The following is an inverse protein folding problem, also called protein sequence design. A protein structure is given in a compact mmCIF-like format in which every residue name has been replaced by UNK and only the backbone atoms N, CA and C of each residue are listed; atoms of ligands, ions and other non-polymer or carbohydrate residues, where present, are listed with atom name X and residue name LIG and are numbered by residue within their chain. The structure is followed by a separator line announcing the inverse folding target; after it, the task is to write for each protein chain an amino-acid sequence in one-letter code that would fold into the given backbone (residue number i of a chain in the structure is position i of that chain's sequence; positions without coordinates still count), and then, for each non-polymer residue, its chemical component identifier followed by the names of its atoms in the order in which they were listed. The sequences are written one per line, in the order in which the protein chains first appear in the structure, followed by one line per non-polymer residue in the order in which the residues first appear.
data_IF_359139720619
#
_entry.id   IF_359139720619
#
_cell.length_a   1.000
_cell.length_b   1.000
_cell.length_c   1.000
_cell.angle_alpha   90.00
_cell.angle_beta   90.00
_cell.angle_gamma   90.00
#
_symmetry.space_group_name_H-M   'P 1'
#
loop_
_entity.id
_entity.type
_entity.pdbx_description
1 polymer ?
#
# COMPACT_ATOMS: atom_id res chain seq x y z
N UNK A 1 -14.36 11.99 -13.54
CA UNK A 1 -13.84 10.72 -12.87
C UNK A 1 -11.88 11.27 -14.04
N UNK A 2 -10.63 10.89 -13.14
CA UNK A 2 -9.35 11.41 -13.53
C UNK A 2 -9.20 9.73 -14.32
N UNK A 3 -10.18 8.52 -14.17
CA UNK A 3 -10.04 7.68 -14.77
C UNK A 3 -10.75 6.76 -15.47
N UNK A 4 -10.81 6.39 -16.44
CA UNK A 4 -11.56 5.40 -17.56
C UNK A 4 -12.31 4.21 -16.77
N UNK A 5 -13.22 3.78 -17.12
CA UNK A 5 -13.75 2.56 -16.47
C UNK A 5 -12.87 1.19 -16.90
N UNK A 6 -12.75 1.00 -18.00
CA UNK A 6 -11.27 0.27 -18.31
C UNK A 6 -10.25 0.26 -17.56
N UNK A 7 -9.31 0.97 -17.15
CA UNK A 7 -7.91 1.44 -16.77
C UNK A 7 -8.85 0.91 -15.10
N UNK A 8 -9.71 1.14 -14.39
CA UNK A 8 -10.61 0.87 -13.19
C UNK A 8 -10.26 -0.59 -13.22
N UNK A 9 -11.10 -1.07 -14.03
CA UNK A 9 -10.88 -2.63 -13.73
C UNK A 9 -9.49 -3.55 -14.05
N UNK A 10 -8.83 -2.65 -15.14
CA UNK A 10 -7.13 -3.18 -15.27
C UNK A 10 -6.39 -3.24 -13.88
N UNK A 11 -6.65 -1.80 -13.17
CA UNK A 11 -5.94 -1.55 -11.86
C UNK A 11 -6.10 -2.30 -11.14
N UNK A 12 -7.67 -2.92 -10.82
CA UNK A 12 -8.28 -3.87 -9.76
C UNK A 12 -7.75 -4.85 -10.02
N UNK A 13 -7.65 -5.85 -11.26
CA UNK A 13 -6.88 -7.06 -11.65
C UNK A 13 -5.48 -6.75 -11.15
N UNK A 14 -4.84 -6.08 -11.56
CA UNK A 14 -2.66 -5.96 -11.57
C UNK A 14 -2.72 -5.92 -10.59
N UNK A 15 -3.84 -5.34 -8.91
CA UNK A 15 -3.78 -5.36 -7.80
C UNK A 15 -3.66 -6.12 -6.86
N UNK A 16 -4.27 -7.50 -7.55
CA UNK A 16 -5.63 -8.46 -7.33
C UNK A 16 -4.52 -9.44 -7.51
N UNK A 17 -4.05 -9.73 -9.07
CA UNK A 17 -3.34 -11.12 -9.12
C UNK A 17 -1.72 -10.93 -8.63
N UNK A 18 -1.29 -10.75 -7.72
CA UNK A 18 -0.41 -11.41 -6.59
C UNK A 18 0.95 -11.31 -7.75
N UNK A 19 0.66 -10.61 -9.00
CA UNK A 19 2.65 -10.66 -9.31
C UNK A 19 2.89 -9.39 -9.82
N UNK A 20 4.25 -9.44 -8.96
CA UNK A 20 5.44 -8.05 -9.02
C UNK A 20 5.13 -7.39 -10.11
N UNK A 21 5.29 -7.91 -11.78
CA UNK A 21 5.18 -7.34 -12.63
C UNK A 21 4.02 -6.39 -12.99
N UNK A 22 2.77 -6.42 -12.70
CA UNK A 22 1.47 -6.60 -12.97
C UNK A 22 1.19 -5.43 -11.21
N UNK A 23 1.82 -5.72 -10.40
CA UNK A 23 1.47 -4.58 -8.93
C UNK A 23 2.72 -3.46 -9.91
N UNK A 24 4.10 -3.31 -10.29
CA UNK A 24 4.88 -2.45 -10.67
C UNK A 24 3.28 -1.48 -11.90
N UNK A 25 3.37 -2.67 -13.15
CA UNK A 25 2.04 -1.61 -13.58
C UNK A 25 0.91 -0.71 -12.87
N UNK A 26 0.45 -1.09 -12.35
CA UNK A 26 -0.60 -0.54 -11.68
C UNK A 26 0.03 0.73 -10.63
N UNK A 27 1.21 0.32 -10.35
CA UNK A 27 1.58 1.48 -9.85
C UNK A 27 1.58 2.92 -10.18
N UNK A 28 2.25 2.16 -11.64
CA UNK A 28 3.06 3.21 -12.25
C UNK A 28 1.67 4.32 -12.72
N UNK A 29 0.31 3.60 -13.07
CA UNK A 29 -0.72 4.00 -14.30
C UNK A 29 -1.18 4.89 -13.21
N UNK A 30 -1.27 4.39 -11.58
CA UNK A 30 -2.00 5.42 -10.28
C UNK A 30 -0.92 6.88 -10.24
N UNK A 31 0.14 6.47 -10.46
CA UNK A 31 1.19 7.91 -10.27
C UNK A 31 1.25 8.95 -11.56
N UNK A 32 1.15 8.01 -12.85
CA UNK A 32 0.68 8.82 -13.85
C UNK A 32 -0.24 9.67 -13.69
N UNK A 33 -1.53 8.85 -13.27
CA UNK A 33 -3.11 9.75 -13.43
C UNK A 33 -2.91 10.50 -12.06
N UNK A 34 -2.39 10.65 -11.52
CA UNK A 34 -2.33 11.66 -10.13
C UNK A 34 -1.45 12.80 -10.96
N UNK A 35 -0.56 12.38 -11.59
CA UNK A 35 0.38 13.44 -12.30
C UNK A 35 -0.28 14.34 -13.11
N UNK A 36 -1.13 13.98 -13.74
CA UNK A 36 -2.42 14.53 -14.80
C UNK A 36 -3.18 15.15 -13.98
N UNK A 37 -4.34 14.86 -13.31
CA UNK A 37 -5.06 15.08 -12.21
C UNK A 37 -4.29 16.72 -11.50
N UNK A 38 -3.12 16.59 -11.21
CA UNK A 38 -2.06 17.67 -10.28
C UNK A 38 -1.99 18.83 -11.35
N UNK A 39 -1.78 18.87 -12.76
CA UNK A 39 -1.66 19.52 -13.87
C UNK A 39 -2.95 20.22 -14.01
N UNK A 40 -4.13 19.83 -13.47
CA UNK A 40 -5.13 19.89 -14.32
C UNK A 40 -5.85 19.27 -15.70
N UNK A 41 -5.20 18.52 -15.76
CA UNK A 41 -5.24 17.94 -17.12
C UNK A 41 -6.12 16.64 -16.85
N UNK A 42 -7.24 16.63 -17.42
CA UNK A 42 -8.39 15.62 -17.46
C UNK A 42 -7.17 14.23 -18.40
N UNK A 43 -7.27 13.18 -17.41
CA UNK A 43 -6.60 12.65 -18.82
C UNK A 43 -7.06 11.98 -20.18
N UNK A 44 -6.70 12.49 -20.78
CA UNK A 44 -7.31 12.13 -22.68
C UNK A 44 -6.53 10.69 -22.82
N UNK A 45 -6.91 9.54 -23.36
CA UNK A 45 -6.49 8.71 -24.19
C UNK A 45 -5.37 9.18 -25.37
N UNK A 46 -4.30 9.39 -24.56
CA UNK A 46 -2.93 9.10 -24.94
C UNK A 46 -2.14 8.51 -24.25
N UNK A 47 -1.77 7.21 -25.18
CA UNK A 47 -0.74 6.39 -24.85
C UNK A 47 0.42 6.77 -24.46
N UNK A 48 1.10 7.31 -23.49
CA UNK A 48 2.02 7.78 -22.83
C UNK A 48 3.56 6.98 -23.63
N UNK A 49 4.07 7.41 -24.48
CA UNK A 49 5.53 6.93 -24.73
C UNK A 49 6.60 6.83 -23.81
N UNK A 50 7.14 5.28 -23.23
CA UNK A 50 7.81 5.26 -22.51
C UNK A 50 8.63 5.88 -21.95
N UNK A 51 8.98 7.00 -20.60
CA UNK A 51 9.82 7.83 -19.64
C UNK A 51 9.98 6.69 -19.05
N UNK A 52 11.93 6.40 -18.99
CA UNK A 52 12.58 5.64 -18.10
C UNK A 52 12.40 5.75 -16.83
N UNK A 53 12.17 4.36 -15.96
CA UNK A 53 12.43 4.54 -14.79
C UNK A 53 13.58 4.83 -14.21
N UNK A 54 14.85 4.97 -15.06
CA UNK A 54 16.33 5.35 -14.37
C UNK A 54 16.28 6.60 -14.22
N UNK A 55 15.66 7.55 -14.80
CA UNK A 55 15.68 9.28 -14.39
C UNK A 55 14.48 9.40 -13.24
N UNK A 56 13.67 8.78 -12.54
CA UNK A 56 13.70 9.34 -11.25
C UNK A 56 14.40 8.06 -9.82
N UNK A 57 15.47 7.05 -10.70
CA UNK A 57 16.03 6.77 -9.25
C UNK A 57 17.66 8.36 -9.23
N UNK A 58 18.02 8.61 -10.59
CA UNK A 58 19.00 9.27 -10.53
C UNK A 58 19.02 10.97 -9.53
N UNK A 59 17.01 11.28 -9.83
CA UNK A 59 17.05 12.41 -8.98
C UNK A 59 16.81 11.79 -7.19
N UNK A 60 16.25 10.78 -7.48
CA UNK A 60 15.99 10.39 -6.01
C UNK A 60 17.38 10.32 -4.90
N UNK A 61 19.04 9.93 -5.76
CA UNK A 61 19.96 9.56 -5.56
C UNK A 61 20.81 10.67 -5.28
N UNK A 62 20.70 12.04 -6.22
CA UNK A 62 21.15 13.33 -5.86
C UNK A 62 20.56 13.83 -4.37
N UNK A 63 19.12 13.76 -4.44
CA UNK A 63 18.63 14.07 -2.91
C UNK A 63 18.87 13.69 -1.72
N UNK A 64 20.05 12.42 -1.42
CA UNK A 64 19.96 12.22 -0.48
C UNK A 64 21.90 12.15 -0.35
N UNK A 65 22.30 12.57 -1.03
CA UNK A 65 23.38 13.02 -0.42
C UNK A 65 23.87 14.11 0.59
N UNK A 66 24.70 13.91 1.48
CA UNK A 66 24.83 14.92 2.74
C UNK A 66 25.40 16.31 1.95
N UNK A 67 25.09 17.13 2.48
CA UNK A 67 25.80 18.84 2.15
C UNK A 67 27.42 18.95 2.24
N UNK A 68 28.17 18.07 1.09
CA UNK A 68 29.62 18.35 1.37
C UNK A 68 29.97 19.69 1.94
N UNK A 69 30.51 19.60 3.03
CA UNK A 69 31.02 20.89 3.60
C UNK A 69 31.67 21.81 2.93
N UNK A 70 31.49 22.62 1.62
CA UNK A 70 32.52 23.68 0.84
C UNK A 70 32.75 24.27 2.06
N UNK A 71 33.60 24.66 2.02
CA UNK A 71 35.00 25.38 2.82
C UNK A 71 34.79 26.18 1.66
N UNK A 72 34.36 27.43 2.75
CA UNK A 72 33.92 29.40 2.29
C UNK A 72 35.38 29.81 2.01
N UNK A 73 35.49 29.83 0.67
CA UNK A 73 37.04 30.72 0.42
C UNK A 73 35.84 32.21 -0.27
N UNK A 74 35.62 33.06 0.33
CA UNK A 74 35.07 33.96 0.13
C UNK A 74 35.68 34.86 -1.12
N UNK A 75 35.34 34.91 -2.55
CA UNK A 75 35.49 35.13 -3.86
C UNK A 75 34.28 36.11 -3.71
N UNK A 76 34.44 37.28 -3.62
CA UNK A 76 33.65 38.27 -3.96
C UNK A 76 32.61 38.51 -5.26
N UNK A 77 31.37 38.51 -5.15
CA UNK A 77 30.57 38.20 -6.28
C UNK A 77 29.27 38.04 -5.82
N UNK A 78 28.18 39.05 -6.18
CA UNK A 78 26.67 39.29 -5.62
C UNK A 78 25.93 37.92 -6.80
N UNK A 79 25.30 37.23 -6.04
CA UNK A 79 24.16 36.34 -6.05
C UNK A 79 23.47 36.45 -4.90
N UNK A 80 22.64 37.42 -4.58
CA UNK A 80 21.67 37.02 -3.52
C UNK A 80 20.46 36.01 -4.22
N UNK A 81 20.74 35.06 -3.97
CA UNK A 81 19.26 33.75 -4.38
C UNK A 81 18.26 34.60 -3.56
N UNK A 82 17.71 35.50 -3.62
CA UNK A 82 16.50 35.96 -2.82
C UNK A 82 14.98 34.82 -3.35
N UNK A 83 15.93 33.79 -2.00
CA UNK A 83 14.28 33.11 -1.76
C UNK A 83 13.38 33.80 -1.78
N UNK A 84 12.51 34.16 -2.71
CA UNK A 84 11.32 35.26 -2.37
C UNK A 84 10.50 34.09 -2.01
N UNK A 85 10.29 33.66 -0.93
CA UNK A 85 8.52 33.23 0.23
C UNK A 85 7.67 34.22 -0.21
N UNK A 86 7.33 33.62 -1.79
CA UNK A 86 5.66 34.18 -1.89
C UNK A 86 4.99 33.62 -0.59
N UNK A 87 4.45 35.22 0.05
CA UNK A 87 3.41 34.89 0.79
C UNK A 87 1.92 34.10 0.30
N UNK A 88 1.85 34.36 -1.01
CA UNK A 88 1.05 33.97 -1.76
C UNK A 88 0.75 32.58 -2.07
N UNK A 89 1.64 31.82 -2.52
CA UNK A 89 2.13 30.95 -2.72
C UNK A 89 2.55 30.09 -1.75
N UNK A 90 2.38 30.47 -0.22
CA UNK A 90 2.89 29.69 0.89
C UNK A 90 1.57 29.53 1.38
N UNK A 91 0.68 30.67 1.39
CA UNK A 91 -0.97 30.57 1.52
C UNK A 91 -1.69 29.63 0.16
N UNK A 92 -1.64 29.44 -0.37
CA UNK A 92 -1.88 28.27 -1.76
C UNK A 92 -1.57 27.28 -1.27
N UNK A 93 -0.57 26.68 -0.71
CA UNK A 93 -0.05 25.59 -1.07
C UNK A 93 -0.48 24.81 0.72
N UNK A 94 -0.35 25.76 2.08
CA UNK A 94 -1.51 25.61 3.14
C UNK A 94 -2.95 25.09 3.35
N UNK A 95 -3.86 26.09 1.79
CA UNK A 95 -4.79 25.84 2.05
C UNK A 95 -4.86 24.62 1.04
N UNK A 96 -4.19 24.03 -0.03
CA UNK A 96 -4.22 22.59 -0.41
C UNK A 96 -4.33 21.54 0.23
N UNK A 97 -2.73 21.64 1.19
CA UNK A 97 -3.08 20.66 2.06
C UNK A 97 -4.09 20.51 2.99
N UNK A 98 -4.41 21.34 3.85
CA UNK A 98 -6.00 21.71 4.55
C UNK A 98 -6.86 20.72 4.09
N UNK A 99 -7.44 20.69 2.60
CA UNK A 99 -8.39 20.43 1.68
C UNK A 99 -8.24 18.85 1.42
N UNK A 100 -6.85 18.59 1.37
CA UNK A 100 -6.45 17.15 1.00
C UNK A 100 -6.43 16.39 2.68
N UNK A 101 -6.12 16.99 3.42
CA UNK A 101 -5.93 16.48 5.04
C UNK A 101 -7.51 16.32 5.67
N UNK A 102 -8.21 17.21 5.34
CA UNK A 102 -9.86 16.61 4.84
C UNK A 102 -10.19 15.77 4.16
N UNK A 103 -9.69 15.50 3.00
CA UNK A 103 -9.99 14.30 1.98
C UNK A 103 -10.00 13.28 2.49
N UNK A 104 -8.72 13.07 3.26
CA UNK A 104 -8.19 12.28 3.78
C UNK A 104 -8.89 11.13 5.02
N UNK A 105 -9.40 12.55 5.62
CA UNK A 105 -10.05 12.13 7.37
C UNK A 105 -11.56 11.51 6.28
N UNK A 106 -11.82 11.67 5.64
CA UNK A 106 -13.34 11.47 5.07
C UNK A 106 -13.18 10.12 3.86
N UNK A 107 -12.39 9.82 3.45
CA UNK A 107 -11.86 8.90 3.39
C UNK A 107 -10.42 8.46 3.04
N UNK A 108 -10.39 7.70 4.36
CA UNK A 108 -9.46 7.26 4.46
C UNK A 108 -8.88 6.22 4.08
N UNK A 109 -7.61 5.68 3.54
CA UNK A 109 -6.91 4.78 3.12
C UNK A 109 -7.20 3.43 4.21
N UNK A 110 -6.85 2.21 3.84
CA UNK A 110 -7.11 1.14 4.44
C UNK A 110 -5.69 1.47 5.45
N UNK A 111 -6.26 0.68 6.34
CA UNK A 111 -5.17 0.73 7.21
C UNK A 111 -3.78 -0.39 6.81
N UNK A 112 -3.88 -1.08 6.11
CA UNK A 112 -2.61 -1.92 5.39
C UNK A 112 -2.98 -1.99 4.00
N UNK A 113 -2.03 -1.43 3.18
CA UNK A 113 -1.82 -1.40 1.87
C UNK A 113 -1.02 -2.81 1.17
N UNK A 114 -1.43 -3.19 0.02
CA UNK A 114 -0.82 -4.57 -0.73
C UNK A 114 0.97 -4.02 -0.92
N UNK A 115 1.57 -4.82 -0.54
CA UNK A 115 3.05 -5.20 -0.46
C UNK A 115 3.47 -6.37 -1.12
N UNK A 116 4.66 -5.89 -1.89
CA UNK A 116 5.87 -6.84 -2.32
C UNK A 116 7.16 -6.85 -1.84
N UNK A 117 7.37 -7.97 -1.03
CA UNK A 117 8.88 -8.25 -0.90
C UNK A 117 9.75 -9.73 -1.28
N UNK A 118 10.79 -9.25 -1.26
CA UNK A 118 11.70 -10.89 -1.80
C UNK A 118 12.48 -10.88 -0.37
N UNK A 119 13.01 -11.78 -0.03
CA UNK A 119 13.48 -12.59 1.20
C UNK A 119 14.45 -13.77 0.52
N UNK A 120 15.63 -13.64 1.57
CA UNK A 120 16.78 -15.00 1.11
C UNK A 120 16.05 -16.11 1.76
N UNK A 121 15.33 -17.12 1.33
CA UNK A 121 15.19 -18.58 1.64
C UNK A 121 16.39 -18.67 3.14
N UNK A 122 15.99 -19.02 4.03
CA UNK A 122 16.61 -19.37 5.27
C UNK A 122 17.45 -20.61 4.83
N UNK A 123 18.72 -20.59 5.67
CA UNK A 123 19.28 -21.89 5.45
C UNK A 123 19.13 -23.28 6.77
N UNK A 124 18.96 -22.45 7.19
CA UNK A 124 18.73 -23.54 8.92
C UNK A 124 17.12 -23.25 9.22
N UNK A 125 16.79 -23.98 10.00
CA UNK A 125 15.18 -23.87 10.71
C UNK A 125 15.08 -22.42 11.79
N UNK A 126 16.76 -22.57 12.75
CA UNK A 126 16.63 -21.33 12.99
C UNK A 126 17.16 -19.84 13.05
N UNK A 127 16.91 -19.81 11.17
CA UNK A 127 17.36 -18.88 10.58
C UNK A 127 15.91 -18.34 10.07
N UNK A 128 14.96 -17.43 10.44
CA UNK A 128 13.83 -17.28 10.06
C UNK A 128 13.65 -15.87 9.91
N UNK A 129 13.63 -15.64 8.33
CA UNK A 129 13.05 -14.64 7.59
C UNK A 129 11.90 -13.73 8.01
N UNK A 130 11.17 -14.48 8.54
CA UNK A 130 9.68 -13.77 8.96
C UNK A 130 9.23 -15.26 10.19
N UNK A 131 8.94 -14.70 11.25
CA UNK A 131 7.45 -15.83 11.81
C UNK A 131 6.10 -14.99 11.41
N UNK A 132 5.53 -16.78 11.55
CA UNK A 132 4.17 -16.04 10.99
C UNK A 132 3.13 -17.10 11.96
N UNK A 133 1.80 -16.76 11.64
CA UNK A 133 0.69 -16.87 12.54
C UNK A 133 -0.78 -17.14 12.21
N UNK A 134 -1.42 -18.10 12.75
CA UNK A 134 -2.46 -17.93 12.16
C UNK A 134 -3.88 -16.93 12.57
N UNK A 135 -4.47 -16.09 11.67
CA UNK A 135 -6.20 -15.70 12.48
C UNK A 135 -7.03 -16.75 11.71
N UNK A 136 -7.93 -16.09 11.64
CA UNK A 136 -9.22 -16.23 10.37
C UNK A 136 -10.10 -14.67 10.71
N UNK A 137 -10.42 -14.27 9.58
CA UNK A 137 -11.50 -13.26 9.03
C UNK A 137 -12.60 -13.55 9.13
N UNK A 138 -13.06 -12.59 9.22
CA UNK A 138 -14.63 -12.63 9.26
C UNK A 138 -15.95 -12.35 7.80
N UNK A 139 -14.43 -12.33 7.06
CA UNK A 139 -15.44 -12.13 5.63
C UNK A 139 -15.86 -10.38 5.13
N UNK A 140 -15.85 -9.53 6.34
CA UNK A 140 -16.09 -8.55 6.15
C UNK A 140 -15.42 -7.48 5.22
N UNK A 141 -14.98 -6.34 4.26
CA UNK A 141 -14.49 -5.02 3.99
C UNK A 141 -13.98 -4.72 5.28
N UNK A 142 -14.73 -4.59 5.97
CA UNK A 142 -14.45 -3.70 7.77
C UNK A 142 -12.78 -3.93 8.11
N UNK A 143 -12.26 -5.35 7.71
CA UNK A 143 -11.07 -5.84 8.17
C UNK A 143 -9.72 -5.07 7.36
N UNK A 144 -10.10 -4.46 6.12
CA UNK A 144 -9.15 -3.73 5.50
C UNK A 144 -8.71 -2.39 6.23
N UNK A 145 -10.10 -1.85 7.28
CA UNK A 145 -9.65 -1.01 8.26
C UNK A 145 -9.36 -1.13 8.97
N UNK A 146 -9.31 -2.10 9.90
CA UNK A 146 -9.02 -2.82 11.14
C UNK A 146 -7.43 -3.04 11.65
N UNK A 147 -7.33 -2.37 12.51
CA UNK A 147 -5.83 -2.43 13.18
C UNK A 147 -5.28 -3.84 13.83
N UNK A 148 -4.53 -4.79 12.92
CA UNK A 148 -4.21 -5.84 13.52
C UNK A 148 -3.70 -5.81 14.30
N UNK A 149 -3.31 -6.15 15.49
CA UNK A 149 -1.65 -6.14 16.58
C UNK A 149 -1.51 -7.88 17.13
N UNK A 150 -0.38 -8.32 16.94
CA UNK A 150 -0.02 -9.35 17.56
C UNK A 150 0.84 -9.50 18.80
N UNK A 151 0.54 -9.98 19.94
CA UNK A 151 1.24 -9.44 21.10
C UNK A 151 1.32 -11.05 21.72
N UNK A 152 2.51 -10.98 22.74
CA UNK A 152 3.43 -12.27 23.73
C UNK A 152 3.68 -12.82 22.57
N UNK A 153 4.75 -13.72 23.29
CA UNK A 153 4.82 -14.81 22.46
C UNK A 153 4.67 -16.04 22.23
N UNK A 154 3.26 -15.81 22.18
CA UNK A 154 2.28 -17.05 21.66
C UNK A 154 1.44 -16.48 20.53
N UNK A 155 1.77 -15.43 20.00
CA UNK A 155 1.43 -14.85 18.93
C UNK A 155 0.05 -13.91 18.69
N UNK A 156 -0.61 -14.03 19.82
CA UNK A 156 -1.57 -14.03 20.20
C UNK A 156 -2.47 -12.41 19.55
N UNK A 157 -3.53 -12.63 18.04
CA UNK A 157 -3.61 -11.73 17.59
C UNK A 157 -5.06 -10.92 18.43
N UNK A 158 -5.07 -9.91 18.00
CA UNK A 158 -5.91 -8.91 18.76
C UNK A 158 -6.23 -7.98 17.16
N UNK A 159 -7.27 -7.80 17.17
CA UNK A 159 -8.17 -6.63 15.74
C UNK A 159 -8.69 -5.64 16.64
N UNK A 160 -8.70 -4.23 16.29
CA UNK A 160 -8.76 -3.22 16.83
C UNK A 160 -9.64 -2.72 15.82
N UNK A 161 -10.67 -3.19 15.58
CA UNK A 161 -11.82 -2.17 14.78
C UNK A 161 -12.00 -0.90 14.87
N UNK A 162 -12.32 0.27 13.92
CA UNK A 162 -12.46 1.32 13.81
C UNK A 162 -13.42 2.12 13.86
N UNK A 163 -13.44 1.43 15.29
CA UNK A 163 -15.08 2.11 16.13
C UNK A 163 -15.73 3.55 15.53
N UNK A 164 -16.54 3.66 14.67
CA UNK A 164 -17.23 4.65 14.60
C UNK A 164 -16.40 5.61 13.77
N UNK A 165 -15.32 5.56 12.92
CA UNK A 165 -15.22 6.35 11.82
C UNK A 165 -15.69 7.01 10.97
N UNK A 166 -16.36 8.09 10.69
CA UNK A 166 -17.25 8.83 10.06
C UNK A 166 -16.62 8.85 8.37
N UNK A 167 -15.67 8.86 8.81
CA UNK A 167 -14.78 8.91 6.87
C UNK A 167 -14.73 6.95 6.62
N UNK A 168 -14.58 6.50 7.27
CA UNK A 168 -14.59 4.42 6.80
C UNK A 168 -16.31 4.18 6.80
N UNK A 169 -16.96 4.85 7.28
CA UNK A 169 -18.39 4.62 6.86
C UNK A 169 -18.99 4.95 5.30
N UNK A 170 -18.94 6.62 5.64
CA UNK A 170 -18.99 7.29 4.23
C UNK A 170 -18.22 6.29 3.09
N UNK A 171 -16.88 5.80 3.26
CA UNK A 171 -16.11 4.57 2.62
C UNK A 171 -16.94 3.12 2.06
N UNK A 172 -17.56 2.91 3.48
CA UNK A 172 -18.50 1.65 3.04
C UNK A 172 -19.67 1.84 2.51
N UNK A 173 -20.27 2.97 2.64
CA UNK A 173 -21.47 3.46 2.03
C UNK A 173 -21.96 3.62 0.48
N UNK A 174 -20.18 3.85 -0.10
CA UNK A 174 -20.50 4.42 -1.16
C UNK A 174 -20.87 3.73 -2.15
N UNK A 175 -21.20 2.54 -2.51
CA UNK A 175 -21.72 1.34 -3.21
C UNK A 175 -22.97 0.72 -3.05
N UNK A 176 -23.66 1.18 -2.14
CA UNK A 176 -24.87 0.61 -1.75
C UNK A 176 -26.32 1.27 -2.16
N UNK A 177 -25.83 2.63 -2.84
CA UNK A 177 -26.88 3.54 -2.81
C UNK A 177 -27.41 4.40 -1.47
N UNK A 178 -28.36 5.06 -1.51
CA UNK A 178 -29.10 5.60 -0.18
C UNK A 178 -29.49 4.87 0.91
N UNK A 179 -28.49 4.03 1.49
CA UNK A 179 -28.47 3.38 2.64
C UNK A 179 -28.50 4.43 3.63
N UNK A 180 -29.64 4.52 5.02
CA UNK A 180 -29.88 5.06 5.77
C UNK A 180 -29.36 4.51 6.95
N UNK A 181 -29.45 2.99 7.34
CA UNK A 181 -28.37 2.17 8.01
C UNK A 181 -27.17 1.51 8.15
N UNK A 182 -26.55 2.09 9.30
CA UNK A 182 -25.07 1.45 9.39
C UNK A 182 -24.87 0.10 9.54
N UNK A 183 -25.86 -0.80 9.82
CA UNK A 183 -25.71 -2.27 9.77
C UNK A 183 -25.54 -2.73 8.04
N UNK A 184 -26.37 -2.13 7.54
CA UNK A 184 -26.46 -2.44 5.76
C UNK A 184 -25.26 -2.59 4.73
N UNK A 185 -24.36 -1.31 5.67
CA UNK A 185 -23.32 -0.80 5.06
C UNK A 185 -22.00 -1.67 5.43
N UNK A 186 -21.73 -2.12 6.84
CA UNK A 186 -20.94 -3.34 7.63
C UNK A 186 -21.19 -4.83 6.84
N UNK A 187 -22.52 -5.11 6.40
CA UNK A 187 -22.61 -6.73 5.95
C UNK A 187 -22.16 -6.78 4.58
N UNK A 188 -21.36 -5.85 4.05
CA UNK A 188 -20.30 -6.56 2.88
C UNK A 188 -19.67 -7.75 2.96
N UNK A 189 -19.92 -8.51 2.82
CA UNK A 189 -19.22 -9.96 3.30
C UNK A 189 -18.79 -10.02 1.55
N UNK A 190 -17.30 -10.36 2.08
CA UNK A 190 -16.71 -11.49 0.66
C UNK A 190 -17.12 -12.80 1.23
N UNK A 191 -17.17 -13.43 0.07
CA UNK A 191 -17.53 -14.92 -0.13
C UNK A 191 -16.26 -15.79 -0.19
N UNK A 192 -15.04 -15.64 0.73
CA UNK A 192 -13.99 -16.27 0.88
C UNK A 192 -13.45 -16.76 1.71
N UNK A 193 -12.32 -17.87 1.42
CA UNK A 193 -11.85 -18.66 2.84
C UNK A 193 -11.52 -18.06 3.92
N UNK A 194 -11.64 -18.07 5.30
CA UNK A 194 -11.34 -17.01 6.44
C UNK A 194 -10.52 -17.48 6.95
N UNK A 195 -9.32 -18.33 6.68
CA UNK A 195 -8.18 -19.03 6.90
C UNK A 195 -6.62 -18.26 6.59
N UNK A 196 -6.14 -16.86 7.59
CA UNK A 196 -5.40 -16.25 6.64
C UNK A 196 -3.76 -16.43 7.58
N UNK A 197 -2.71 -16.12 6.93
CA UNK A 197 -1.21 -16.08 7.38
C UNK A 197 -0.88 -14.65 7.74
N UNK A 198 -0.72 -14.26 9.31
CA UNK A 198 -0.24 -12.82 9.28
C UNK A 198 1.25 -13.06 9.91
N UNK A 199 1.95 -12.19 9.62
CA UNK A 199 3.48 -11.46 9.81
C UNK A 199 3.55 -11.38 11.18
N UNK A 200 4.24 -12.29 12.18
CA UNK A 200 4.31 -12.13 13.99
C UNK A 200 4.99 -11.61 13.96
N UNK A 201 6.38 -12.06 13.53
CA UNK A 201 7.55 -11.13 13.88
C UNK A 201 8.22 -11.13 12.34
N UNK A 202 9.24 -10.24 12.64
CA UNK A 202 9.78 -9.53 11.51
C UNK A 202 11.65 -9.59 11.82
N UNK A 203 12.07 -10.24 10.83
CA UNK A 203 13.92 -10.22 10.86
C UNK A 203 14.08 -8.63 10.45
N UNK A 204 15.64 -7.92 10.56
CA UNK A 204 15.91 -6.89 10.01
C UNK A 204 15.43 -6.80 8.27
N UNK A 205 16.15 -7.94 7.74
CA UNK A 205 15.77 -8.45 6.25
C UNK A 205 14.39 -7.58 5.68
N UNK A 206 13.46 -8.48 6.13
CA UNK A 206 12.04 -8.01 5.72
C UNK A 206 11.32 -6.09 6.43
N UNK A 207 11.85 -6.28 7.60
CA UNK A 207 11.77 -4.66 8.03
C UNK A 207 12.12 -3.97 7.44
N UNK A 208 13.30 -4.01 6.60
CA UNK A 208 14.19 -2.82 5.92
C UNK A 208 13.26 -2.58 4.34
N UNK A 209 12.45 -3.44 3.79
CA UNK A 209 11.18 -3.73 2.72
C UNK A 209 9.86 -2.96 3.38
N UNK A 210 9.96 -3.04 4.39
CA UNK A 210 8.57 -2.07 5.21
C UNK A 210 7.47 -3.13 5.45
N UNK A 211 7.75 -4.19 5.79
CA UNK A 211 6.99 -5.31 6.13
C UNK A 211 7.10 -5.23 7.35
N UNK A 212 5.91 -5.36 7.98
CA UNK A 212 4.88 -4.84 9.35
C UNK A 212 4.61 -6.27 9.94
N UNK A 213 4.67 -5.96 11.56
CA UNK A 213 3.70 -6.89 11.96
C UNK A 213 1.66 -6.99 12.21
N UNK A 214 1.21 -7.95 11.92
CA UNK A 214 0.05 -7.76 11.23
C UNK A 214 -0.28 -7.75 9.84
N UNK A 215 0.90 -7.69 8.71
CA UNK A 215 0.55 -7.75 7.51
C UNK A 215 0.15 -9.24 7.18
N UNK A 216 -0.67 -9.35 6.34
CA UNK A 216 -1.25 -10.84 5.95
C UNK A 216 -0.27 -10.99 4.76
N UNK A 217 -0.05 -12.57 4.46
CA UNK A 217 0.19 -13.19 3.23
C UNK A 217 -0.76 -13.82 2.36
N UNK A 218 -0.28 -13.11 1.19
CA UNK A 218 -2.03 -13.64 0.22
C UNK A 218 -0.99 -14.44 -1.06
N UNK A 219 0.28 -14.15 -1.74
CA UNK A 219 0.69 -14.73 -2.40
C UNK A 219 1.96 -15.49 -2.09
N UNK A 220 2.83 -16.26 -2.35
CA UNK A 220 3.82 -16.86 -2.22
C UNK A 220 4.57 -17.24 -3.74
N UNK A 221 5.49 -16.62 -4.38
CA UNK A 221 6.45 -17.09 -5.45
C UNK A 221 5.22 -16.29 -6.76
N UNK A 222 4.30 -15.22 -6.03
CA UNK A 222 3.22 -15.20 -6.94
C UNK A 222 2.20 -16.39 -7.53
N UNK A 223 1.83 -16.87 -6.38
CA UNK A 223 0.90 -18.08 -6.78
C UNK A 223 0.04 -17.40 -5.19
N UNK A 224 -1.65 -17.67 -5.51
CA UNK A 224 -2.36 -17.09 -3.90
C UNK A 224 -1.65 -18.34 -3.23
N UNK A 225 -2.04 -17.87 -2.13
CA UNK A 225 -1.17 -18.44 -0.87
C UNK A 225 -2.87 -19.42 -0.18
N UNK A 226 -3.10 -20.37 0.09
CA UNK A 226 -4.51 -20.98 0.93
C UNK A 226 -3.89 -22.17 1.70
N UNK A 227 -3.92 -21.94 2.78
CA UNK A 227 -3.74 -22.86 4.09
C UNK A 227 -3.02 -22.15 5.32
N UNK A 228 -2.43 -22.93 6.69
CA UNK A 228 -1.84 -22.12 7.55
C UNK A 228 -0.49 -21.59 7.59
N UNK A 229 -0.08 -21.31 8.94
CA UNK A 229 1.46 -20.83 9.09
C UNK A 229 2.22 -21.73 8.94
N UNK A 230 1.78 -22.47 9.29
CA UNK A 230 2.79 -24.36 9.24
C UNK A 230 2.78 -24.46 7.92
N UNK A 231 2.02 -24.31 6.96
CA UNK A 231 1.68 -24.81 5.86
C UNK A 231 2.68 -23.83 4.76
N UNK A 232 2.71 -22.62 5.00
CA UNK A 232 3.31 -21.48 4.50
C UNK A 232 4.83 -21.88 4.85
N UNK A 233 4.87 -22.44 6.27
CA UNK A 233 6.49 -22.00 6.50
C UNK A 233 7.30 -23.56 5.69
N UNK A 234 6.12 -24.71 5.28
CA UNK A 234 6.57 -25.58 4.84
C UNK A 234 6.75 -25.28 3.39
N UNK A 235 6.35 -24.76 2.57
CA UNK A 235 6.06 -24.10 1.04
C UNK A 235 7.38 -23.34 1.38
N UNK A 236 8.02 -22.49 2.15
CA UNK A 236 9.02 -21.76 1.92
C UNK A 236 10.09 -22.77 2.20
N UNK A 237 10.41 -23.99 3.06
CA UNK A 237 11.38 -24.54 3.17
C UNK A 237 11.62 -26.24 1.98
N UNK A 238 10.72 -25.76 1.47
CA UNK A 238 10.60 -26.96 -0.10
C UNK A 238 11.15 -25.59 -0.72
N UNK A 239 11.39 -24.77 -0.84
CA UNK A 239 12.09 -24.06 -2.13
C UNK A 239 13.40 -23.63 -1.50
N UNK A 240 13.95 -23.93 -0.39
CA UNK A 240 15.64 -23.63 -0.39
C UNK A 240 16.50 -24.80 -1.12
N UNK A 241 15.78 -26.11 -1.41
CA UNK A 241 16.82 -26.49 -2.77
C UNK A 241 16.91 -26.03 -3.85
N UNK A 242 16.57 -25.25 -4.15
CA UNK A 242 16.19 -25.23 -5.71
C UNK A 242 16.19 -23.36 -5.66
N UNK A 243 15.96 -22.26 -4.64
CA UNK A 243 16.06 -20.95 -4.85
C UNK A 243 16.41 -20.41 -3.57
N UNK A 244 17.62 -18.99 -3.85
CA UNK A 244 18.06 -18.35 -3.04
C UNK A 244 16.84 -17.37 -2.13
N UNK A 245 16.14 -16.80 -3.13
CA UNK A 245 15.30 -16.07 -2.80
C UNK A 245 13.82 -16.41 -2.90
N UNK A 246 12.48 -15.87 -2.18
CA UNK A 246 11.24 -16.18 -2.25
C UNK A 246 10.78 -14.71 -2.06
N UNK A 247 9.37 -14.99 -2.87
CA UNK A 247 8.78 -13.08 -2.72
C UNK A 247 7.53 -13.50 -2.14
N UNK A 248 7.15 -12.68 -1.25
CA UNK A 248 5.61 -12.44 -1.00
C UNK A 248 4.65 -11.61 -1.20
N UNK A 249 3.68 -11.66 -1.49
CA UNK A 249 2.83 -10.79 -1.65
C UNK A 249 1.88 -10.54 -0.57
N UNK A 250 1.97 -9.18 0.42
CA UNK A 250 1.22 -8.97 1.81
C UNK A 250 0.15 -8.11 1.42
N UNK A 251 -0.73 -8.07 2.32
CA UNK A 251 -2.48 -7.29 2.14
C UNK A 251 -2.97 -7.01 0.62
N UNK A 252 -2.51 -7.81 -0.27
CA UNK A 252 -3.36 -8.27 -1.29
C UNK A 252 -4.81 -8.64 -1.19
N UNK A 253 -5.49 -8.27 0.15
CA UNK A 253 -6.73 -9.50 0.58
C UNK A 253 -7.88 -8.78 -0.72
N UNK A 254 -8.89 -9.49 -0.46
CA UNK A 254 -10.41 -9.15 -1.13
C UNK A 254 -10.83 -7.72 -0.25
N UNK A 255 -11.02 -7.66 0.72
CA UNK A 255 -11.44 -6.53 1.57
C UNK A 255 -11.02 -5.39 1.53
N UNK A 256 -8.94 -5.38 0.86
CA UNK A 256 -8.76 -3.91 0.71
C UNK A 256 -8.98 -3.66 -0.45
N UNK A 257 -8.66 -4.85 -1.42
CA UNK A 257 -9.43 -4.23 -3.26
C UNK A 257 -10.61 -3.55 -3.38
N UNK A 258 -11.70 -4.39 -2.89
CA UNK A 258 -12.90 -3.44 -2.46
C UNK A 258 -13.09 -2.29 -1.54
N UNK A 259 -12.57 -2.38 -0.80
CA UNK A 259 -11.90 -0.88 -0.18
C UNK A 259 -11.50 0.38 -0.86
N UNK A 260 -10.77 0.41 -1.97
CA UNK A 260 -9.97 0.78 -2.65
C UNK A 260 -10.63 1.35 -3.70
N UNK A 261 -11.55 0.01 -3.84
CA UNK A 261 -12.39 0.17 -5.16
C UNK A 261 -13.52 1.25 -4.77
N UNK A 262 -14.37 0.76 -3.66
CA UNK A 262 -15.25 2.24 -2.77
C UNK A 262 -15.05 3.36 -2.59
N UNK A 263 -13.89 3.50 -1.93
CA UNK A 263 -12.88 4.80 -2.29
C UNK A 263 -13.09 5.23 -3.56
N UNK A 264 -12.72 4.91 -4.56
CA UNK A 264 -12.63 5.44 -5.69
C UNK A 264 -14.12 5.92 -6.76
N UNK A 265 -15.02 5.36 -6.04
CA UNK A 265 -16.45 6.19 -6.56
C UNK A 265 -16.75 7.59 -5.94
N UNK A 266 -16.00 7.89 -4.26
CA UNK A 266 -16.18 8.77 -3.67
C UNK A 266 -15.42 10.25 -4.54
N UNK A 267 -14.10 9.41 -5.03
CA UNK A 267 -13.30 10.50 -5.68
C UNK A 267 -13.37 11.65 -6.81
N UNK A 268 -14.72 11.28 -6.97
CA UNK A 268 -15.39 11.72 -8.27
C UNK A 268 -16.71 12.93 -7.75
#
# INVERSE_FOLDING_TARGET
SAMTMDEKVKITEFLTSGEPSKLAKAAKILYDVAQLSRRGVAPQRRLIKQSSVFKLIQDADQARSPPKRISKTLVNGHTRLASYNDPQKAHAEKVALIRQLQFLKMYPLPVRMPKYVELTVPKSPSDKALVFCNDTWDGTVMDAFTKITIKGREHRVKKKAPLQNAGVINVLSSCMGPCTSFEVATDARIDVEHNRVLVAEIHPEGGGQGVMKGDVVTHLNGREFHGTASDLVQAISELAPHEKTFTLVLNAEPSIAEALKRRSYIAE
#
